data_IF_572566258328
#
_entry.id   IF_572566258328
#
_cell.length_a   1.000
_cell.length_b   1.000
_cell.length_c   1.000
_cell.angle_alpha   90.00
_cell.angle_beta   90.00
_cell.angle_gamma   90.00
#
_symmetry.space_group_name_H-M   'P 1'
#
loop_
_entity.id
_entity.type
_entity.pdbx_description
1 polymer ?
#
# COMPACT_ATOMS: atom_id res chain seq x y z
N UNK A 1 2.26 -25.08 59.28
CA UNK A 1 3.21 -24.60 58.73
C UNK A 1 2.67 -24.90 57.17
N UNK A 2 1.97 -23.70 56.25
CA UNK A 2 1.97 -22.19 56.80
C UNK A 2 1.32 -22.17 54.94
N UNK A 3 0.35 -21.15 55.17
CA UNK A 3 -0.65 -20.88 54.00
C UNK A 3 0.26 -20.11 53.23
N UNK A 4 0.48 -20.76 52.17
CA UNK A 4 0.97 -19.99 50.86
C UNK A 4 0.46 -19.50 50.16
N UNK A 5 -0.44 -18.44 50.30
CA UNK A 5 -0.67 -17.38 48.95
C UNK A 5 0.57 -17.03 48.14
N UNK A 6 1.09 -17.46 47.34
CA UNK A 6 1.96 -17.49 46.23
C UNK A 6 0.45 -16.33 45.41
N UNK A 7 0.25 -15.29 45.66
CA UNK A 7 -0.31 -14.77 44.32
C UNK A 7 0.52 -14.78 42.99
N UNK A 8 -0.22 -15.74 42.56
CA UNK A 8 0.33 -16.29 40.84
C UNK A 8 0.48 -14.97 40.32
N UNK A 9 0.73 -13.70 40.18
CA UNK A 9 0.84 -13.11 39.03
C UNK A 9 1.41 -14.09 37.48
N UNK A 10 0.70 -14.43 36.80
CA UNK A 10 0.26 -15.08 35.51
C UNK A 10 0.94 -14.18 34.78
N UNK A 11 2.35 -14.27 34.45
CA UNK A 11 3.04 -13.50 33.21
C UNK A 11 2.38 -14.24 32.35
N UNK A 12 1.86 -14.01 30.98
CA UNK A 12 1.58 -14.64 29.89
C UNK A 12 3.33 -14.90 29.31
N UNK A 13 3.37 -15.82 29.43
CA UNK A 13 4.84 -16.41 28.43
C UNK A 13 4.50 -16.29 27.31
N UNK A 14 5.70 -15.58 27.07
CA UNK A 14 6.20 -15.09 25.31
C UNK A 14 5.83 -16.48 24.89
N UNK A 15 4.92 -16.43 23.94
CA UNK A 15 4.87 -17.95 22.81
C UNK A 15 4.80 -17.40 21.78
N UNK A 16 5.52 -17.62 20.66
CA UNK A 16 5.40 -17.49 19.16
C UNK A 16 4.09 -17.29 18.48
N UNK A 17 2.87 -17.96 19.08
CA UNK A 17 1.52 -17.56 18.47
C UNK A 17 1.31 -16.85 18.93
N UNK A 18 1.52 -16.32 20.12
CA UNK A 18 0.85 -14.71 19.99
C UNK A 18 1.75 -13.51 19.29
N UNK A 19 2.34 -13.60 18.79
CA UNK A 19 3.56 -12.78 18.51
C UNK A 19 3.12 -12.56 16.89
N UNK A 20 1.59 -12.68 15.98
CA UNK A 20 0.97 -12.29 15.06
C UNK A 20 0.53 -10.60 15.23
N UNK A 21 2.01 -10.14 14.56
CA UNK A 21 1.29 -8.58 13.98
C UNK A 21 0.66 -8.99 12.77
N UNK A 22 -0.76 -8.90 13.15
CA UNK A 22 -1.78 -8.63 12.36
C UNK A 22 -2.27 -7.30 12.02
N UNK A 23 -1.13 -6.60 11.64
CA UNK A 23 -1.20 -5.46 11.15
C UNK A 23 -2.37 -5.47 10.13
N UNK A 24 -3.55 -4.97 10.42
CA UNK A 24 -4.72 -4.70 10.17
C UNK A 24 -4.57 -3.71 8.66
N UNK A 25 -3.36 -3.52 8.02
CA UNK A 25 -3.39 -2.97 6.88
C UNK A 25 -4.90 -3.66 6.29
N UNK A 26 -5.30 -3.14 5.67
CA UNK A 26 -6.53 -3.42 5.41
C UNK A 26 -6.35 -4.02 3.99
N UNK A 27 -6.71 -5.24 3.49
CA UNK A 27 -6.28 -6.21 2.83
C UNK A 27 -6.77 -6.07 1.59
N UNK A 28 -7.89 -5.37 1.55
CA UNK A 28 -8.29 -4.42 0.04
C UNK A 28 -7.15 -3.29 -0.76
N UNK A 29 -6.36 -3.18 -0.02
CA UNK A 29 -5.77 -2.03 -0.79
C UNK A 29 -4.42 -3.11 -1.15
N UNK A 30 -3.76 -4.54 -0.94
CA UNK A 30 -3.26 -5.42 -1.54
C UNK A 30 -3.73 -5.90 -2.59
N UNK A 31 -4.92 -6.68 -2.59
CA UNK A 31 -5.97 -7.12 -3.68
C UNK A 31 -6.24 -6.42 -4.59
N UNK A 32 -6.55 -4.32 -4.28
CA UNK A 32 -7.15 -3.84 -5.64
C UNK A 32 -5.76 -3.55 -6.46
N UNK A 33 -4.55 -2.92 -5.28
CA UNK A 33 -3.20 -2.49 -6.33
C UNK A 33 -2.88 -3.98 -7.21
N UNK A 34 -2.85 -5.10 -6.30
CA UNK A 34 -2.59 -6.21 -7.41
C UNK A 34 -3.16 -7.19 -7.95
N UNK A 35 -4.44 -6.70 -8.17
CA UNK A 35 -5.54 -7.59 -8.69
C UNK A 35 -5.35 -6.52 -10.20
N UNK A 36 -5.59 -7.56 -11.71
CA UNK A 36 -5.72 -7.15 -12.66
C UNK A 36 -5.99 -5.86 -13.09
N UNK A 37 -7.24 -5.77 -12.13
CA UNK A 37 -8.07 -4.09 -12.26
C UNK A 37 -6.96 -2.94 -12.20
N UNK A 38 -6.29 -2.87 -10.73
CA UNK A 38 -5.09 -2.03 -10.48
C UNK A 38 -3.98 -1.87 -11.58
N UNK A 39 -3.65 -3.43 -12.33
CA UNK A 39 -2.37 -2.66 -13.42
C UNK A 39 -3.15 -2.25 -14.40
N UNK A 40 -4.37 -2.78 -14.66
CA UNK A 40 -5.12 -2.24 -15.70
C UNK A 40 -5.08 -0.31 -15.57
N UNK A 41 -5.30 0.15 -14.52
CA UNK A 41 -5.57 1.23 -14.34
C UNK A 41 -4.24 2.14 -14.18
N UNK A 42 -3.87 1.93 -13.56
CA UNK A 42 -1.84 2.04 -14.05
C UNK A 42 -1.31 2.33 -15.28
N UNK A 43 -1.63 1.25 -15.80
CA UNK A 43 -1.09 1.25 -17.47
C UNK A 43 -2.04 2.00 -18.05
N UNK A 44 -3.21 2.64 -18.25
CA UNK A 44 -4.28 3.83 -18.75
C UNK A 44 -4.03 4.98 -18.01
N UNK A 45 -3.19 4.98 -16.69
CA UNK A 45 -3.02 6.47 -16.30
C UNK A 45 -1.18 6.67 -16.83
N UNK A 46 -0.46 6.21 -17.34
CA UNK A 46 0.41 6.33 -17.61
C UNK A 46 0.88 6.46 -18.90
N UNK A 47 -0.35 5.45 -19.93
CA UNK A 47 -0.29 6.39 -21.47
C UNK A 47 -1.09 7.45 -21.26
N UNK A 48 -2.25 7.76 -20.80
CA UNK A 48 -2.48 9.33 -20.92
C UNK A 48 -1.78 10.40 -20.40
N UNK A 49 -1.20 10.40 -19.87
CA UNK A 49 0.46 11.27 -19.28
C UNK A 49 1.55 11.35 -20.15
N UNK A 50 1.66 10.12 -20.98
CA UNK A 50 2.40 10.40 -21.93
C UNK A 50 2.00 10.85 -23.14
N UNK A 51 0.45 11.30 -23.65
CA UNK A 51 -0.11 11.25 -24.92
C UNK A 51 -0.20 13.27 -24.14
N UNK A 52 -1.06 12.65 -22.75
CA UNK A 52 -1.09 14.68 -22.52
C UNK A 52 0.34 15.46 -22.64
N UNK A 53 1.46 14.69 -22.19
CA UNK A 53 3.01 15.67 -22.25
C UNK A 53 3.47 16.06 -24.13
N UNK A 54 3.32 14.60 -24.89
CA UNK A 54 3.36 14.74 -25.94
C UNK A 54 2.53 15.51 -26.89
N UNK A 55 0.93 16.18 -26.10
CA UNK A 55 0.26 16.70 -27.14
C UNK A 55 1.03 17.96 -26.98
N UNK A 56 0.93 18.29 -25.64
CA UNK A 56 1.76 19.97 -24.97
C UNK A 56 3.01 20.13 -26.06
N UNK A 57 3.62 19.55 -25.70
CA UNK A 57 4.97 19.52 -26.65
C UNK A 57 4.94 20.18 -27.95
N UNK A 58 4.61 18.90 -28.64
CA UNK A 58 3.54 19.08 -29.86
C UNK A 58 2.77 20.73 -30.13
N UNK A 59 2.21 21.15 -29.47
CA UNK A 59 1.39 22.31 -29.61
C UNK A 59 2.45 23.56 -29.03
N UNK A 60 3.30 23.44 -27.77
CA UNK A 60 4.23 24.20 -27.99
C UNK A 60 5.44 24.77 -29.08
N UNK A 61 5.88 23.65 -29.19
CA UNK A 61 6.78 23.52 -29.92
C UNK A 61 6.31 24.09 -31.68
N UNK A 62 4.85 23.81 -31.99
CA UNK A 62 4.31 24.74 -33.06
C UNK A 62 4.41 26.07 -32.62
N UNK A 63 3.74 26.77 -31.55
CA UNK A 63 3.62 27.76 -31.42
C UNK A 63 4.85 29.06 -31.26
N UNK A 64 5.78 27.72 -31.23
CA UNK A 64 6.99 28.40 -30.74
C UNK A 64 8.03 28.73 -32.04
N UNK A 65 7.91 27.42 -33.11
CA UNK A 65 8.34 27.77 -34.27
C UNK A 65 7.78 28.71 -35.53
N UNK A 66 5.93 28.99 -34.87
CA UNK A 66 5.30 29.92 -36.01
C UNK A 66 5.70 31.30 -35.73
N UNK A 67 6.75 31.25 -34.79
CA UNK A 67 6.80 32.88 -34.07
C UNK A 67 8.12 33.20 -35.22
#
# INVERSE_FOLDING_TARGET
MDSNSASSVQYDRWNEDNINMKVDAPQIYDTVCNSSSGVAVKAAGALAALVSIYVIGYVTGYYVHRC
#
